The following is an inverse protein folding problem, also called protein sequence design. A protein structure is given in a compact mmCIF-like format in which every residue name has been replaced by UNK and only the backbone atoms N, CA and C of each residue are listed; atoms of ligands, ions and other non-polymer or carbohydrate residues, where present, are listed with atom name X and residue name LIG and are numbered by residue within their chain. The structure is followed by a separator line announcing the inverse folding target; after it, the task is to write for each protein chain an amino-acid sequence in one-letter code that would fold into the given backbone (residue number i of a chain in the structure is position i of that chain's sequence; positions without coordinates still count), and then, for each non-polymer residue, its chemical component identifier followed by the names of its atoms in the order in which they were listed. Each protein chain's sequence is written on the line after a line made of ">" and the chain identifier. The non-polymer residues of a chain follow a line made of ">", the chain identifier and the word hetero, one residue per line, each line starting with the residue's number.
data_IF_109564596304
#
_entry.id   IF_109564596304
#
_cell.length_a   1.000
_cell.length_b   1.000
_cell.length_c   1.000
_cell.angle_alpha   90.00
_cell.angle_beta   90.00
_cell.angle_gamma   90.00
#
_symmetry.space_group_name_H-M   'P 1'
#
loop_
_entity.id
_entity.type
_entity.pdbx_description
1 polymer ?
#
# COMPACT_ATOMS: atom_id res chain seq x y z
N UNK A 1 0.00 21.78 3.50
CA UNK A 1 -0.84 20.40 4.14
C UNK A 1 -1.97 20.15 2.90
N UNK A 2 -2.06 19.32 2.21
CA UNK A 2 -2.38 18.73 0.51
C UNK A 2 -2.91 17.65 1.18
N UNK A 3 -4.40 17.20 1.73
CA UNK A 3 -4.60 15.93 0.72
C UNK A 3 -5.56 15.71 -0.21
N UNK A 4 -4.93 15.17 -1.00
CA UNK A 4 -6.48 15.30 -2.24
C UNK A 4 -6.98 13.92 -2.20
N UNK A 5 -8.06 13.65 -1.83
CA UNK A 5 -8.67 12.46 -1.62
C UNK A 5 -9.76 12.55 -2.74
N UNK A 6 -9.24 11.25 -3.62
CA UNK A 6 -10.46 11.41 -4.65
C UNK A 6 -10.77 9.92 -4.21
N UNK A 7 -12.03 10.33 -3.46
CA UNK A 7 -13.46 9.48 -3.36
C UNK A 7 -14.02 9.15 -4.17
N UNK A 8 -13.26 8.00 -5.02
CA UNK A 8 -13.94 7.53 -6.30
C UNK A 8 -14.31 6.24 -5.90
N UNK A 9 -15.97 5.99 -6.02
CA UNK A 9 -16.41 5.14 -5.85
C UNK A 9 -16.56 3.67 -6.06
N UNK A 10 -14.99 3.10 -6.32
CA UNK A 10 -14.80 2.02 -6.88
C UNK A 10 -13.22 1.59 -6.44
N UNK A 11 -12.92 1.96 -5.28
CA UNK A 11 -12.53 1.02 -4.90
C UNK A 11 -12.11 -0.04 -3.86
N UNK A 12 -12.03 -1.00 -3.81
CA UNK A 12 -11.64 -2.13 -3.30
C UNK A 12 -10.60 -1.90 -2.18
N UNK A 13 -10.82 -2.62 -0.64
CA UNK A 13 -9.57 -2.53 0.27
C UNK A 13 -9.57 -4.25 0.45
N UNK A 14 -7.90 -4.43 0.71
CA UNK A 14 -7.64 -5.93 1.08
C UNK A 14 -6.95 -5.36 2.49
N UNK A 15 -6.85 -6.08 3.61
CA UNK A 15 -5.99 -6.24 4.71
C UNK A 15 -5.53 -6.95 5.26
N UNK A 16 -4.25 -7.17 5.52
CA UNK A 16 -3.53 -8.01 6.45
C UNK A 16 -2.75 -7.86 7.68
N UNK A 17 -2.52 -8.40 8.04
CA UNK A 17 -1.83 -7.81 9.42
C UNK A 17 -0.59 -8.61 9.79
N UNK A 18 0.67 -8.51 9.91
CA UNK A 18 2.01 -8.54 10.21
C UNK A 18 2.95 -8.40 11.24
N UNK A 19 2.72 -8.98 11.88
CA UNK A 19 3.27 -8.60 13.73
C UNK A 19 2.04 -7.85 14.17
N UNK A 20 2.67 -7.10 14.78
CA UNK A 20 1.30 -5.49 15.36
C UNK A 20 1.23 -4.89 14.15
N UNK A 21 1.58 -4.79 13.00
CA UNK A 21 1.03 -3.40 12.03
C UNK A 21 -0.02 -4.55 11.24
N UNK A 22 -1.28 -3.82 11.19
CA UNK A 22 -1.70 -3.64 10.32
C UNK A 22 -2.06 -2.78 8.99
N UNK A 23 -1.85 -3.49 7.46
CA UNK A 23 -1.62 -2.97 6.48
C UNK A 23 -2.87 -3.19 5.56
N UNK A 24 -3.19 -2.03 5.06
CA UNK A 24 -4.55 -2.05 4.42
C UNK A 24 -4.37 -1.30 2.97
N UNK A 25 -4.44 -2.43 1.72
CA UNK A 25 -4.09 -2.00 0.47
C UNK A 25 -5.62 -1.48 -0.07
N UNK A 26 -5.44 -0.23 -1.02
CA UNK A 26 -6.62 0.34 -1.58
C UNK A 26 -6.64 0.11 -3.12
N UNK A 27 -7.13 -0.38 -4.07
CA UNK A 27 -7.12 -0.87 -5.72
C UNK A 27 -8.51 -0.42 -6.11
N UNK A 28 -8.26 -0.61 -7.50
CA UNK A 28 -9.25 -0.56 -8.38
C UNK A 28 -10.45 -1.72 -8.46
N UNK A 29 -12.10 -1.84 -8.72
CA UNK A 29 -12.13 -2.87 -8.49
C UNK A 29 -11.76 -3.83 -9.94
N UNK A 30 -11.07 -5.35 -10.25
CA UNK A 30 -10.53 -5.63 -10.94
C UNK A 30 -9.30 -5.58 -10.81
N UNK A 31 -8.68 -5.28 -9.78
CA UNK A 31 -7.17 -5.23 -9.50
C UNK A 31 -6.90 -5.93 -8.37
N UNK A 32 -7.55 -7.57 -7.92
CA UNK A 32 -7.74 -7.70 -6.61
C UNK A 32 -6.16 -8.60 -6.66
N UNK A 33 -5.96 -8.94 -7.67
CA UNK A 33 -4.33 -9.67 -7.29
C UNK A 33 -2.97 -8.42 -7.33
N UNK A 34 -3.39 -7.40 -7.69
CA UNK A 34 -2.29 -5.86 -7.32
C UNK A 34 -2.36 -5.66 -5.81
N UNK A 35 -3.80 -5.54 -5.48
CA UNK A 35 -4.23 -5.54 -4.50
C UNK A 35 -3.16 -6.31 -3.32
N UNK A 36 -3.30 -7.80 -3.80
CA UNK A 36 -2.67 -8.81 -2.77
C UNK A 36 -1.26 -9.12 -2.54
N UNK A 37 -0.83 -8.84 -3.96
CA UNK A 37 0.71 -8.59 -4.23
C UNK A 37 1.67 -7.30 -3.52
N UNK A 38 0.99 -6.23 -3.31
CA UNK A 38 1.07 -4.89 -1.98
C UNK A 38 1.21 -5.28 -0.86
N UNK A 39 0.74 -6.29 -0.54
CA UNK A 39 0.39 -7.08 0.82
C UNK A 39 1.66 -7.50 0.94
N UNK A 40 2.09 -8.64 0.41
CA UNK A 40 3.30 -9.28 0.06
C UNK A 40 3.99 -8.51 0.24
N UNK A 41 4.35 -7.83 -1.11
CA UNK A 41 5.91 -6.65 -0.90
C UNK A 41 5.55 -5.97 -0.08
N UNK A 42 4.84 -5.58 0.88
CA UNK A 42 4.92 -4.82 2.66
C UNK A 42 5.97 -5.59 3.24
N UNK A 43 5.25 -7.06 3.63
CA UNK A 43 5.14 -8.15 4.32
C UNK A 43 6.85 -7.90 4.03
N UNK A 44 7.32 -8.34 2.89
CA UNK A 44 8.89 -8.41 2.51
C UNK A 44 9.80 -6.95 3.22
N UNK A 45 9.21 -5.94 2.80
CA UNK A 45 9.65 -4.67 3.48
C UNK A 45 9.26 -4.56 4.53
N UNK A 46 8.88 -4.80 5.75
CA UNK A 46 8.61 -4.92 6.80
C UNK A 46 9.67 -5.74 7.61
N UNK A 47 9.53 -6.92 6.79
CA UNK A 47 10.89 -7.83 7.55
C UNK A 47 11.87 -7.51 7.43
N UNK A 48 12.45 -6.57 5.91
CA UNK A 48 13.96 -5.97 5.72
C UNK A 48 14.37 -4.66 6.71
N UNK A 49 13.04 -4.15 6.96
CA UNK A 49 13.65 -2.44 7.10
C UNK A 49 13.23 -3.52 9.02
N UNK A 50 12.83 -4.23 10.40
CA UNK A 50 12.62 -4.47 10.93
C UNK A 50 14.05 -4.96 11.11
N UNK A 51 14.80 -5.83 10.16
CA UNK A 51 16.11 -6.49 10.40
C UNK A 51 17.62 -5.29 10.23
N UNK A 52 16.75 -4.07 9.65
CA UNK A 52 17.65 -3.45 9.63
C UNK A 52 17.74 -1.83 10.46
N UNK A 53 16.69 -1.83 11.16
CA UNK A 53 16.26 -0.79 11.90
C UNK A 53 15.56 -1.16 12.84
N UNK A 54 15.48 -2.19 13.51
CA UNK A 54 14.41 -2.89 14.32
C UNK A 54 12.84 -2.42 14.47
N UNK A 55 12.11 -2.96 15.31
CA UNK A 55 10.51 -3.24 14.95
C UNK A 55 9.79 -1.42 14.48
N UNK A 56 8.91 -1.98 13.18
CA UNK A 56 8.31 -0.96 12.82
C UNK A 56 7.50 -0.47 14.08
N UNK A 57 7.63 1.35 13.80
CA UNK A 57 7.47 1.36 15.46
C UNK A 57 5.74 1.98 15.05
N UNK A 58 5.41 1.94 14.11
CA UNK A 58 3.54 2.02 13.81
C UNK A 58 2.63 0.91 14.04
N UNK A 59 1.65 0.61 14.31
CA UNK A 59 0.81 -0.02 13.90
C UNK A 59 -0.68 -0.58 13.33
N UNK A 60 -0.29 0.74 12.19
CA UNK A 60 -1.12 0.83 10.67
C UNK A 60 -0.47 1.25 9.46
N UNK A 61 -0.86 0.69 8.67
CA UNK A 61 0.00 1.41 7.61
C UNK A 61 -1.40 1.40 6.52
N UNK A 62 -1.42 1.74 5.67
CA UNK A 62 -2.37 2.07 4.70
C UNK A 62 -1.78 2.63 3.22
N UNK A 63 -1.62 1.50 2.24
CA UNK A 63 -1.51 2.17 0.69
C UNK A 63 -2.67 1.71 -0.08
N UNK A 64 -2.50 3.26 -0.71
CA UNK A 64 -3.25 3.13 -2.18
C UNK A 64 -2.77 3.13 -3.59
N UNK A 65 -3.25 2.39 -3.97
CA UNK A 65 -2.92 2.14 -5.68
C UNK A 65 -2.96 3.79 -6.16
N UNK A 66 -2.17 4.22 -6.06
CA UNK A 66 -2.24 5.87 -6.93
C UNK A 66 -1.87 5.21 -8.67
N UNK A 67 -3.13 5.71 -9.17
CA UNK A 67 -2.89 5.54 -10.74
C UNK A 67 -1.34 6.56 -11.24
N UNK A 68 -0.42 5.72 -11.71
CA UNK A 68 0.50 6.49 -11.75
C UNK A 68 0.44 6.95 -13.20
N UNK A 69 0.32 7.84 -13.99
CA UNK A 69 0.30 7.91 -15.47
C UNK A 69 1.49 8.55 -15.43
N UNK A 70 2.64 7.97 -15.45
CA UNK A 70 3.86 7.96 -15.71
C UNK A 70 4.92 7.51 -16.80
N UNK A 71 4.34 7.68 -17.61
CA UNK A 71 5.14 7.65 -18.64
C UNK A 71 5.30 9.66 -19.09
N UNK A 72 5.83 9.95 -17.85
CA UNK A 72 6.40 11.73 -18.05
C UNK A 72 7.92 11.21 -19.75
N UNK A 73 7.18 10.88 -20.38
CA UNK A 73 7.88 11.36 -22.10
C UNK A 73 7.74 12.91 -21.74
N UNK A 74 9.24 13.27 -21.06
CA UNK A 74 9.79 14.93 -21.53
C UNK A 74 10.65 14.35 -22.92
N UNK A 75 10.04 14.10 -24.10
CA UNK A 75 10.54 14.17 -25.51
C UNK A 75 10.69 15.79 -25.71
#
# INVERSE_FOLDING_TARGET
>A
RTFAFSASTRYLSATATFGSVVVTSYYFSGHDSAGQAVLREVAAALSVYSDRYGPYPYTSMSIVEAYYPDGMEYG
#
